data_IF_052419349027
#
_entry.id   IF_052419349027
#
_cell.length_a   1.000
_cell.length_b   1.000
_cell.length_c   1.000
_cell.angle_alpha   90.00
_cell.angle_beta   90.00
_cell.angle_gamma   90.00
#
_symmetry.space_group_name_H-M   'P 1'
#
loop_
_entity.id
_entity.type
_entity.pdbx_description
1 polymer ?
#
# COMPACT_ATOMS: atom_id res chain seq x y z
N UNK A 1 27.33 20.33 -2.23
CA UNK A 1 26.12 21.09 -1.35
C UNK A 1 25.03 21.72 -2.42
N UNK A 2 24.68 20.87 -2.93
CA UNK A 2 23.67 21.11 -4.30
C UNK A 2 22.71 19.66 -3.89
N UNK A 3 22.10 19.42 -2.76
CA UNK A 3 20.71 19.11 -2.64
C UNK A 3 20.03 19.29 -3.74
N UNK A 4 19.60 19.41 -5.14
CA UNK A 4 18.85 20.42 -6.37
C UNK A 4 17.50 20.18 -6.22
N UNK A 5 16.77 21.29 -5.41
CA UNK A 5 15.51 21.26 -5.99
C UNK A 5 14.70 20.38 -6.44
N UNK A 6 15.08 20.58 -7.66
CA UNK A 6 14.40 18.98 -8.85
C UNK A 6 14.74 17.70 -7.81
N UNK A 7 15.76 17.10 -7.51
CA UNK A 7 15.57 16.01 -6.97
C UNK A 7 14.96 15.95 -5.79
N UNK A 8 14.73 16.90 -4.99
CA UNK A 8 14.05 16.92 -3.67
C UNK A 8 12.55 16.71 -3.94
N UNK A 9 12.15 17.48 -5.36
CA UNK A 9 10.55 17.84 -6.24
C UNK A 9 10.39 16.00 -6.21
N UNK A 10 11.37 15.56 -7.01
CA UNK A 10 11.15 14.08 -7.66
C UNK A 10 11.29 13.20 -6.93
N UNK A 11 11.96 12.90 -5.93
CA UNK A 11 11.72 12.25 -4.94
C UNK A 11 10.14 12.10 -3.60
N UNK A 12 9.43 13.08 -4.16
CA UNK A 12 8.29 13.35 -3.04
C UNK A 12 7.42 13.23 -4.31
N UNK A 13 7.36 12.96 -5.71
CA UNK A 13 6.76 12.81 -6.57
C UNK A 13 6.67 11.34 -6.83
N UNK A 14 7.61 10.57 -6.22
CA UNK A 14 7.84 9.65 -6.73
C UNK A 14 7.08 8.52 -5.16
N UNK A 15 7.74 9.22 -4.03
CA UNK A 15 6.76 8.54 -2.91
C UNK A 15 5.50 8.64 -3.12
N UNK A 16 4.55 10.00 -3.38
CA UNK A 16 3.60 9.98 -3.57
C UNK A 16 2.93 9.25 -4.70
N UNK A 17 3.91 8.65 -5.68
CA UNK A 17 3.08 7.99 -6.81
C UNK A 17 2.97 6.25 -6.16
N UNK A 18 4.29 6.29 -5.36
CA UNK A 18 3.97 4.80 -4.43
C UNK A 18 3.00 4.78 -3.71
N UNK A 19 2.62 5.64 -2.69
CA UNK A 19 1.15 5.74 -1.73
C UNK A 19 0.33 5.30 -3.01
N UNK A 20 -0.42 6.25 -4.15
CA UNK A 20 -1.10 5.82 -4.36
C UNK A 20 -1.31 4.72 -4.96
N UNK A 21 -0.38 4.16 -5.75
CA UNK A 21 -0.32 2.68 -5.99
C UNK A 21 -0.58 1.74 -4.95
N UNK A 22 -0.26 2.02 -3.56
CA UNK A 22 -0.36 1.13 -2.63
C UNK A 22 -1.89 1.10 -2.66
N UNK A 23 -2.53 2.32 -2.36
CA UNK A 23 -3.68 2.66 -1.98
C UNK A 23 -4.53 1.73 -3.47
N UNK A 24 -4.64 1.88 -4.38
CA UNK A 24 -5.34 1.48 -5.11
C UNK A 24 -5.21 -0.17 -5.23
N UNK A 25 -3.91 -0.65 -4.79
CA UNK A 25 -4.01 -2.14 -4.87
C UNK A 25 -4.47 -2.47 -3.73
N UNK A 26 -4.59 -1.75 -2.41
CA UNK A 26 -5.58 -2.34 -1.42
C UNK A 26 -6.92 -1.97 -1.49
N UNK A 27 -7.36 -1.00 -2.18
CA UNK A 27 -9.20 -0.98 -2.87
C UNK A 27 -9.29 -2.18 -3.53
N UNK A 28 -8.26 -2.68 -4.19
CA UNK A 28 -8.68 -3.36 -5.52
C UNK A 28 -8.83 -4.92 -4.40
N UNK A 29 -7.91 -5.05 -3.56
CA UNK A 29 -7.92 -6.72 -2.78
C UNK A 29 -9.40 -6.47 -1.64
N UNK A 30 -9.48 -5.34 -1.85
CA UNK A 30 -11.16 -5.20 -0.54
C UNK A 30 -12.30 -5.58 -1.51
N UNK A 31 -12.25 -5.02 -2.70
CA UNK A 31 -13.33 -5.16 -4.01
C UNK A 31 -13.04 -6.68 -4.13
N UNK A 32 -12.23 -7.53 -4.43
CA UNK A 32 -11.92 -8.69 -4.81
C UNK A 32 -11.97 -10.14 -3.64
N UNK A 33 -11.73 -9.28 -2.54
CA UNK A 33 -12.22 -10.18 -1.46
C UNK A 33 -13.81 -10.46 -0.73
N UNK A 34 -14.67 -11.33 -0.96
CA UNK A 34 -16.07 -11.32 -0.60
C UNK A 34 -16.03 -11.18 0.48
N UNK A 35 -16.47 -10.37 1.26
CA UNK A 35 -16.64 -9.94 2.57
C UNK A 35 -15.72 -9.05 2.96
N UNK A 36 -17.04 -7.76 3.31
CA UNK A 36 -16.32 -6.28 3.58
C UNK A 36 -15.24 -6.38 5.33
N UNK A 37 -13.60 -6.77 4.00
CA UNK A 37 -12.20 -6.95 5.17
C UNK A 37 -12.58 -6.14 6.91
N UNK A 38 -13.18 -4.67 6.49
CA UNK A 38 -13.07 -3.74 7.73
C UNK A 38 -14.79 -3.95 8.55
N UNK A 39 -16.05 -4.96 8.05
CA UNK A 39 -16.45 -5.28 9.02
C UNK A 39 -15.77 -6.13 9.87
N UNK A 40 -15.71 -7.47 8.81
CA UNK A 40 -14.94 -8.81 9.95
C UNK A 40 -13.74 -8.26 10.71
N UNK A 41 -12.96 -7.41 10.47
CA UNK A 41 -11.82 -6.99 11.14
C UNK A 41 -12.61 -6.31 12.67
N UNK A 42 -13.54 -5.11 12.29
CA UNK A 42 -14.44 -4.66 13.53
C UNK A 42 -15.15 -5.13 14.13
N UNK A 43 -16.19 -5.95 14.02
CA UNK A 43 -17.60 -6.51 14.05
C UNK A 43 -17.26 -7.70 14.76
N UNK A 44 -16.63 -8.85 13.84
CA UNK A 44 -16.40 -10.04 14.49
C UNK A 44 -14.69 -10.35 14.91
N UNK A 45 -13.90 -9.07 15.26
CA UNK A 45 -13.09 -9.49 15.91
C UNK A 45 -11.95 -10.86 14.63
N UNK A 46 -12.13 -10.78 13.94
CA UNK A 46 -11.44 -11.73 13.41
C UNK A 46 -10.12 -11.59 12.59
N UNK A 47 -9.05 -12.25 13.65
CA UNK A 47 -7.66 -11.56 13.70
C UNK A 47 -7.04 -12.15 11.98
N UNK A 48 -7.71 -13.57 11.50
CA UNK A 48 -6.86 -14.18 10.77
C UNK A 48 -7.16 -13.11 9.19
N UNK A 49 -8.31 -12.31 9.36
CA UNK A 49 -8.55 -11.86 8.13
C UNK A 49 -7.59 -10.41 8.50
N UNK A 50 -7.72 -10.00 9.86
CA UNK A 50 -6.59 -8.77 9.92
C UNK A 50 -5.36 -9.42 9.30
N UNK A 51 -3.88 -10.63 10.07
CA UNK A 51 -3.09 -11.22 9.72
C UNK A 51 -3.30 -10.87 8.19
N UNK A 52 -4.40 -11.51 7.24
CA UNK A 52 -4.27 -12.02 5.92
C UNK A 52 -3.94 -10.58 5.40
N UNK A 53 -4.64 -9.02 5.14
CA UNK A 53 -4.65 -7.95 4.65
C UNK A 53 -3.43 -7.11 5.53
N UNK A 54 -2.67 -7.26 6.47
CA UNK A 54 -1.42 -7.03 6.73
C UNK A 54 -0.70 -7.75 6.01
N UNK A 55 -0.38 -8.97 5.64
CA UNK A 55 0.34 -9.83 4.66
C UNK A 55 0.59 -9.30 3.81
N UNK A 56 -0.54 -8.98 3.13
CA UNK A 56 -0.86 -8.33 1.16
C UNK A 56 -0.68 -7.21 1.28
N UNK A 57 -0.74 -6.07 2.58
CA UNK A 57 -0.02 -4.51 2.57
C UNK A 57 1.56 -4.63 2.39
N UNK A 58 2.60 -5.91 3.18
CA UNK A 58 3.56 -6.20 3.07
C UNK A 58 3.66 -6.29 1.31
N UNK A 59 3.36 -7.10 1.06
CA UNK A 59 3.47 -7.75 -0.74
C UNK A 59 3.52 -6.97 -1.60
N UNK A 60 2.59 -5.67 -1.43
CA UNK A 60 2.53 -4.30 -2.02
C UNK A 60 3.15 -3.83 -1.94
N UNK A 61 3.75 -3.45 -0.72
CA UNK A 61 4.90 -2.77 -0.05
C UNK A 61 6.38 -3.29 -1.00
N UNK A 62 6.40 -4.38 -0.63
CA UNK A 62 7.94 -4.94 -1.68
C UNK A 62 7.57 -4.44 -2.96
N UNK A 63 6.24 -4.51 -3.91
CA UNK A 63 6.38 -4.74 -5.53
C UNK A 63 6.59 -3.30 -5.69
N UNK A 64 5.98 -1.98 -4.77
CA UNK A 64 6.03 -0.69 -4.67
C UNK A 64 7.64 -0.59 -4.69
N UNK A 65 8.02 -1.02 -3.65
CA UNK A 65 9.86 -0.47 -3.55
C UNK A 65 10.72 -1.20 -4.40
N UNK A 66 10.04 -2.39 -5.11
CA UNK A 66 11.18 -2.68 -6.38
C UNK A 66 11.13 -2.18 -7.49
N UNK A 67 9.39 -1.73 -7.69
CA UNK A 67 8.70 -0.74 -9.02
C UNK A 67 9.97 0.53 -9.25
N UNK A 68 9.95 1.15 -7.57
CA UNK A 68 10.49 2.48 -7.75
C UNK A 68 12.24 2.42 -7.69
N UNK A 69 12.51 1.81 -6.98
CA UNK A 69 14.17 1.42 -6.90
C UNK A 69 14.92 -0.03 -7.84
N UNK A 70 13.75 0.03 -9.41
CA UNK A 70 14.17 -0.72 -10.48
C UNK A 70 14.94 0.00 -11.56
#
# INVERSE_FOLDING_TARGET
MVTTLPALLATLLYAVVGILVFVVGFVVLDLLTPGKLWQEIRDKQNVAVAIFSGAVAIGLAIIVAAAIHG
#
